data_IF_310864344401
#
_entry.id   IF_310864344401
#
_cell.length_a   1.000
_cell.length_b   1.000
_cell.length_c   1.000
_cell.angle_alpha   90.00
_cell.angle_beta   90.00
_cell.angle_gamma   90.00
#
_symmetry.space_group_name_H-M   'P 1'
#
loop_
_entity.id
_entity.type
_entity.pdbx_description
1 polymer ?
#
# COMPACT_ATOMS: atom_id res chain seq x y z
N UNK A 1 -23.70 -11.36 46.90
CA UNK A 1 -23.90 -12.54 46.63
C UNK A 1 -23.63 -13.50 47.89
N UNK A 2 -22.94 -13.10 48.92
CA UNK A 2 -22.59 -14.13 50.17
C UNK A 2 -24.50 -13.47 50.88
N UNK A 3 -24.99 -12.37 50.95
CA UNK A 3 -25.94 -12.07 52.15
C UNK A 3 -27.41 -12.72 51.21
N UNK A 4 -27.28 -13.01 49.60
CA UNK A 4 -28.02 -13.96 49.38
C UNK A 4 -27.87 -15.44 48.75
N UNK A 5 -26.50 -15.96 49.45
CA UNK A 5 -26.25 -17.66 49.34
C UNK A 5 -26.20 -17.79 47.47
N UNK A 6 -25.45 -17.01 46.98
CA UNK A 6 -25.24 -17.11 45.54
C UNK A 6 -23.45 -17.28 45.28
N UNK A 7 -22.96 -18.53 44.61
CA UNK A 7 -21.93 -17.98 43.68
C UNK A 7 -21.50 -16.92 43.29
N UNK A 8 -20.84 -16.02 43.40
CA UNK A 8 -20.11 -15.21 42.79
C UNK A 8 -19.62 -15.97 40.99
N UNK A 9 -19.97 -15.05 40.27
CA UNK A 9 -19.66 -15.37 39.16
C UNK A 9 -17.89 -14.93 38.67
N UNK A 10 -16.78 -15.56 37.94
CA UNK A 10 -15.97 -15.08 38.19
C UNK A 10 -15.26 -13.52 37.11
N UNK A 11 -14.91 -12.58 38.09
CA UNK A 11 -14.11 -11.75 37.23
C UNK A 11 -12.98 -11.62 37.07
N UNK A 12 -12.74 -10.60 35.66
CA UNK A 12 -11.28 -10.46 34.93
C UNK A 12 -11.72 -9.33 34.50
N UNK A 13 -10.42 -8.51 35.09
CA UNK A 13 -9.99 -7.07 34.95
C UNK A 13 -9.17 -7.06 33.50
N UNK A 14 -9.46 -6.37 32.15
CA UNK A 14 -8.64 -6.43 31.18
C UNK A 14 -7.70 -4.77 31.29
N UNK A 15 -6.59 -4.98 30.62
CA UNK A 15 -5.62 -3.94 30.94
C UNK A 15 -6.36 -2.75 30.24
N UNK A 16 -5.71 -1.76 31.03
CA UNK A 16 -6.27 0.00 30.53
C UNK A 16 -5.00 0.18 29.06
N UNK A 17 -5.93 0.61 28.37
CA UNK A 17 -5.30 0.93 26.76
C UNK A 17 -5.00 2.51 27.04
N UNK A 18 -3.37 2.79 26.62
CA UNK A 18 -3.06 3.90 27.20
C UNK A 18 -2.32 4.50 25.60
N UNK A 19 -2.36 5.70 25.18
CA UNK A 19 -1.30 5.92 24.45
C UNK A 19 0.17 6.15 24.61
N UNK A 20 0.63 6.64 23.35
CA UNK A 20 2.38 6.83 23.17
C UNK A 20 3.14 7.58 24.67
N UNK A 21 2.32 8.30 25.19
CA UNK A 21 2.85 8.96 26.22
C UNK A 21 2.08 8.16 27.62
N UNK A 22 1.98 7.12 27.71
CA UNK A 22 1.36 6.24 28.65
C UNK A 22 -0.17 6.86 29.37
N UNK A 23 -1.24 8.01 28.71
CA UNK A 23 -1.98 8.38 29.79
C UNK A 23 -3.30 7.45 28.71
N UNK A 24 -4.13 7.38 29.66
CA UNK A 24 -5.33 6.48 29.26
C UNK A 24 -5.91 6.75 28.12
N UNK A 25 -6.06 6.33 27.12
CA UNK A 25 -7.05 6.48 25.93
C UNK A 25 -8.37 7.48 26.41
N UNK A 26 -8.76 8.74 25.75
CA UNK A 26 -9.99 9.16 25.97
C UNK A 26 -10.36 9.57 25.10
N UNK A 27 -12.04 9.36 24.71
CA UNK A 27 -12.71 10.02 23.58
C UNK A 27 -12.71 11.20 22.98
N UNK A 28 -11.66 12.02 23.94
CA UNK A 28 -11.16 13.54 23.24
C UNK A 28 -10.37 13.55 22.98
N UNK A 29 -9.29 12.65 23.11
CA UNK A 29 -7.87 12.33 22.38
C UNK A 29 -8.41 12.36 21.21
N UNK A 30 -7.93 13.74 20.22
CA UNK A 30 -7.94 13.34 18.36
C UNK A 30 -6.93 12.76 17.92
N UNK A 31 -5.91 12.19 18.60
CA UNK A 31 -4.86 11.39 17.91
C UNK A 31 -4.77 10.24 17.35
N UNK A 32 -5.77 9.79 18.17
CA UNK A 32 -6.15 7.95 17.91
C UNK A 32 -7.66 7.75 17.68
N UNK A 33 -8.17 7.25 16.46
CA UNK A 33 -9.03 6.74 15.91
C UNK A 33 -9.85 5.97 16.88
N UNK A 34 -11.36 6.13 17.36
CA UNK A 34 -11.67 5.12 18.67
C UNK A 34 -13.30 4.73 18.37
N UNK A 35 -13.46 4.94 16.83
CA UNK A 35 -14.58 4.15 16.80
C UNK A 35 -14.31 3.13 15.52
N UNK A 36 -14.91 2.32 15.67
CA UNK A 36 -14.71 1.06 14.67
C UNK A 36 -15.03 1.26 13.02
N UNK A 37 -15.98 2.60 13.35
CA UNK A 37 -15.94 2.98 11.59
C UNK A 37 -15.00 3.90 11.19
N UNK A 38 -14.47 4.38 12.03
CA UNK A 38 -13.09 5.54 11.15
C UNK A 38 -12.14 4.49 10.67
N UNK A 39 -12.17 3.33 11.27
CA UNK A 39 -10.62 2.22 10.63
C UNK A 39 -11.45 1.75 8.96
N UNK A 40 -12.91 1.49 9.56
CA UNK A 40 -13.00 0.57 8.39
C UNK A 40 -13.44 1.67 6.97
N UNK A 41 -13.92 3.17 7.96
CA UNK A 41 -13.86 3.99 6.17
C UNK A 41 -12.20 4.95 5.70
N UNK A 42 -11.38 4.10 6.83
CA UNK A 42 -9.75 4.03 6.57
C UNK A 42 -9.65 3.08 4.91
N UNK A 43 -10.64 1.81 5.28
CA UNK A 43 -9.81 0.63 4.62
C UNK A 43 -9.52 -0.29 5.28
N UNK A 44 -9.49 -0.35 7.09
CA UNK A 44 -8.87 -1.21 7.38
C UNK A 44 -9.58 -2.76 7.36
N UNK A 45 -8.85 -3.82 7.08
CA UNK A 45 -9.85 -4.97 7.56
C UNK A 45 -10.37 -5.16 8.64
N UNK A 46 -11.17 -5.47 8.80
CA UNK A 46 -11.80 -6.54 10.20
C UNK A 46 -11.15 -7.39 11.16
N UNK A 47 -10.66 -8.55 10.10
CA UNK A 47 -10.12 -9.30 10.91
C UNK A 47 -8.24 -8.58 11.22
N UNK A 48 -7.75 -8.42 10.50
CA UNK A 48 -6.76 -7.69 11.29
C UNK A 48 -7.01 -6.64 12.15
N UNK A 49 -7.66 -5.74 12.37
CA UNK A 49 -8.56 -4.89 13.23
C UNK A 49 -8.61 -5.85 14.78
N UNK A 50 -9.26 -7.19 14.36
CA UNK A 50 -9.49 -8.25 15.50
C UNK A 50 -8.10 -8.48 16.03
N UNK A 51 -7.12 -9.28 15.21
CA UNK A 51 -6.01 -9.53 15.68
C UNK A 51 -5.70 -8.81 16.18
N UNK A 52 -5.53 -6.57 15.80
CA UNK A 52 -4.18 -6.24 17.09
C UNK A 52 -5.14 -5.96 18.16
N UNK A 53 -6.08 -5.62 18.27
CA UNK A 53 -6.94 -5.93 19.49
C UNK A 53 -7.22 -6.51 20.09
N UNK A 54 -6.79 -7.92 19.95
CA UNK A 54 -6.60 -8.97 20.64
C UNK A 54 -4.77 -8.99 21.37
N UNK A 55 -3.95 -8.52 20.57
CA UNK A 55 -2.69 -8.07 21.01
C UNK A 55 -2.25 -6.86 22.03
N UNK A 56 -3.13 -6.57 22.21
CA UNK A 56 -3.31 -4.89 22.85
C UNK A 56 -3.83 -5.87 24.88
N UNK A 57 -3.74 -6.80 24.55
CA UNK A 57 -4.42 -7.51 26.22
C UNK A 57 -3.94 -8.76 26.57
N UNK A 58 -3.80 -9.50 25.26
CA UNK A 58 -3.02 -10.72 25.33
C UNK A 58 -1.73 -11.28 24.48
N UNK A 59 -1.29 -12.27 24.53
CA UNK A 59 -0.09 -12.52 23.95
C UNK A 59 0.18 -14.30 23.75
N UNK A 60 0.29 -14.38 22.13
CA UNK A 60 0.32 -15.65 21.53
C UNK A 60 2.04 -16.26 22.40
N UNK A 61 1.68 -17.75 22.28
CA UNK A 61 3.09 -18.52 22.84
C UNK A 61 4.04 -18.59 21.42
N UNK A 62 5.19 -18.30 21.78
CA UNK A 62 5.42 -17.74 20.84
C UNK A 62 5.81 -16.25 19.68
N UNK A 63 6.26 -16.08 18.49
CA UNK A 63 6.55 -14.63 18.17
C UNK A 63 5.66 -14.56 17.19
N UNK A 64 4.68 -15.51 16.16
CA UNK A 64 3.43 -15.30 15.67
C UNK A 64 2.85 -14.57 15.94
N UNK A 65 2.42 -13.30 15.67
CA UNK A 65 1.57 -12.62 15.71
C UNK A 65 0.15 -12.49 15.24
N UNK A 66 0.06 -13.04 13.84
CA UNK A 66 -0.54 -13.19 13.00
C UNK A 66 -1.41 -14.08 13.12
N UNK A 67 -2.91 -14.03 13.66
CA UNK A 67 -4.02 -15.34 13.63
C UNK A 67 -5.17 -15.10 12.97
N UNK A 68 -6.08 -16.19 12.52
CA UNK A 68 -6.99 -15.34 11.99
C UNK A 68 -8.05 -15.79 13.30
N UNK A 69 -8.84 -15.46 13.33
CA UNK A 69 -10.10 -15.81 14.55
C UNK A 69 -10.68 -17.46 14.91
N UNK A 70 -10.53 -18.12 13.85
CA UNK A 70 -10.89 -19.61 14.59
C UNK A 70 -9.36 -20.20 14.76
N UNK A 71 -7.61 -19.54 14.87
CA UNK A 71 -7.02 -19.90 15.27
C UNK A 71 -6.69 -19.18 16.65
N UNK A 72 -6.84 -17.90 16.90
CA UNK A 72 -7.08 -17.44 18.14
C UNK A 72 -7.85 -18.29 18.83
N UNK A 73 -9.13 -18.59 18.45
CA UNK A 73 -9.99 -19.24 19.83
C UNK A 73 -9.55 -20.46 20.19
N UNK A 74 -8.09 -21.39 19.44
CA UNK A 74 -7.55 -22.64 19.07
C UNK A 74 -6.21 -22.40 20.28
N UNK A 75 -5.93 -21.06 20.49
CA UNK A 75 -4.48 -20.57 21.06
C UNK A 75 -4.57 -19.98 22.12
N UNK A 76 -6.15 -19.09 22.46
CA UNK A 76 -6.02 -18.84 23.70
C UNK A 76 -5.81 -19.18 25.13
N UNK A 77 -5.11 -18.29 26.10
CA UNK A 77 -5.11 -18.80 27.33
C UNK A 77 -5.43 -17.81 28.32
N UNK A 78 -6.03 -18.19 28.73
CA UNK A 78 -6.51 -16.82 29.53
C UNK A 78 -5.43 -16.56 30.78
N UNK A 79 -4.57 -17.16 30.78
CA UNK A 79 -2.98 -16.90 31.91
C UNK A 79 -1.87 -16.04 30.94
N UNK A 80 -2.29 -16.20 30.00
CA UNK A 80 -1.82 -15.39 28.93
C UNK A 80 -2.21 -13.37 29.03
N UNK A 81 -3.31 -13.75 29.71
CA UNK A 81 -3.80 -11.90 29.45
C UNK A 81 -2.65 -11.32 30.51
N UNK A 82 -2.48 -9.88 30.18
CA UNK A 82 -1.62 -9.08 30.39
C UNK A 82 -2.17 -8.39 31.72
N UNK A 83 -1.13 -8.05 32.62
CA UNK A 83 -1.75 -7.22 33.51
C UNK A 83 -1.33 -5.61 33.70
N UNK A 84 -0.26 -5.49 32.72
CA UNK A 84 0.26 -3.93 32.41
C UNK A 84 -0.68 -3.29 31.81
N UNK A 85 -0.78 -2.01 31.12
CA UNK A 85 -1.68 -1.39 30.17
C UNK A 85 -0.90 -1.70 28.85
N UNK A 86 -1.81 -1.47 27.83
CA UNK A 86 -1.21 -2.03 26.73
C UNK A 86 -1.27 -0.61 25.95
N UNK A 87 -0.04 -0.51 25.29
CA UNK A 87 0.03 0.94 24.45
C UNK A 87 -0.64 0.71 22.97
N UNK A 88 -1.69 1.71 22.61
CA UNK A 88 -1.61 1.58 20.96
C UNK A 88 -1.50 2.09 20.27
N UNK A 89 -0.38 1.43 19.39
CA UNK A 89 0.66 1.77 18.40
C UNK A 89 0.01 1.71 17.74
N UNK A 90 0.30 2.67 16.26
CA UNK A 90 -0.99 2.60 15.12
C UNK A 90 0.15 2.43 14.44
N UNK A 91 1.37 2.09 14.23
CA UNK A 91 2.63 1.54 13.47
C UNK A 91 2.58 0.10 13.22
N UNK A 92 2.17 -0.51 14.39
CA UNK A 92 1.99 -1.93 14.75
C UNK A 92 0.43 -2.65 14.41
N UNK A 93 -0.54 -1.50 14.38
CA UNK A 93 -1.82 -1.72 13.07
C UNK A 93 -1.48 -1.91 11.90
N UNK A 94 -0.99 -0.74 11.36
CA UNK A 94 -0.76 -0.47 9.75
C UNK A 94 -0.28 -1.64 9.59
N UNK A 95 0.81 -2.42 10.21
CA UNK A 95 1.60 -3.99 10.10
C UNK A 95 0.96 -4.62 10.33
N UNK A 96 0.38 -4.73 10.74
CA UNK A 96 -0.73 -5.78 11.20
C UNK A 96 -1.87 -5.81 9.84
N UNK A 97 -2.54 -4.78 9.37
CA UNK A 97 -3.21 -5.04 8.35
C UNK A 97 -2.65 -4.92 6.91
N UNK A 98 -1.33 -4.36 6.97
CA UNK A 98 -0.71 -5.18 5.83
C UNK A 98 -0.13 -6.52 5.63
N UNK A 99 0.08 -7.13 6.89
CA UNK A 99 0.05 -8.75 6.73
C UNK A 99 -0.96 -9.34 6.10
N UNK A 100 -2.60 -8.49 6.15
CA UNK A 100 -3.70 -9.20 6.00
C UNK A 100 -4.44 -9.20 4.32
N UNK A 101 -3.81 -7.73 3.90
CA UNK A 101 -3.49 -6.78 2.69
C UNK A 101 -2.74 -7.79 2.22
N UNK A 102 -1.72 -8.19 1.78
CA UNK A 102 -0.50 -9.33 1.37
C UNK A 102 -1.43 -10.21 1.48
N UNK A 103 -1.86 -10.65 1.45
CA UNK A 103 -2.96 -12.46 1.16
C UNK A 103 -3.88 -12.29 0.70
N UNK A 104 -4.46 -11.35 0.60
CA UNK A 104 -6.31 -11.08 0.21
C UNK A 104 -6.15 -11.26 -1.73
N UNK A 105 -6.66 -11.96 -2.53
CA UNK A 105 -7.01 -11.52 -3.80
C UNK A 105 -7.07 -10.13 -4.31
N UNK A 106 -6.68 -9.71 -5.46
CA UNK A 106 -6.79 -8.13 -6.03
C UNK A 106 -7.76 -7.39 -6.11
N UNK A 107 -8.60 -8.46 -6.10
CA UNK A 107 -10.48 -8.07 -6.21
C UNK A 107 -10.92 -7.44 -5.08
N UNK A 108 -10.80 -7.94 -4.04
CA UNK A 108 -10.78 -7.65 -3.02
C UNK A 108 -10.25 -6.59 -2.24
N UNK A 109 -8.95 -6.24 -2.48
CA UNK A 109 -8.43 -5.36 -2.36
C UNK A 109 -9.07 -4.19 -2.81
N UNK A 110 -9.07 -4.65 -4.55
CA UNK A 110 -9.63 -3.29 -5.41
C UNK A 110 -10.99 -2.72 -4.78
N UNK A 111 -12.03 -3.64 -4.49
CA UNK A 111 -13.39 -3.20 -3.71
C UNK A 111 -13.35 -2.68 -2.70
N UNK A 112 -12.29 -2.64 -2.03
CA UNK A 112 -11.83 -1.71 -0.58
C UNK A 112 -11.63 -0.52 -0.90
N UNK A 113 -10.66 -0.74 -2.02
CA UNK A 113 -9.68 0.95 -2.46
C UNK A 113 -10.52 1.68 -3.53
N UNK A 114 -12.00 1.34 -3.95
CA UNK A 114 -12.59 2.20 -5.15
C UNK A 114 -13.45 3.13 -4.71
N UNK A 115 -14.06 2.92 -3.41
CA UNK A 115 -14.70 4.19 -2.76
C UNK A 115 -13.42 5.34 -2.59
N UNK A 116 -12.50 5.07 -2.08
CA UNK A 116 -11.50 5.96 -1.66
C UNK A 116 -10.98 6.47 -3.16
N UNK A 117 -10.61 5.96 -4.39
CA UNK A 117 -10.37 6.40 -5.58
C UNK A 117 -11.45 7.36 -6.19
N UNK A 118 -13.02 7.05 -5.89
CA UNK A 118 -13.87 7.63 -6.32
C UNK A 118 -14.17 8.76 -5.36
N UNK A 119 -13.50 8.84 -3.68
CA UNK A 119 -14.23 9.83 -3.30
C UNK A 119 -13.20 11.51 -3.68
N UNK A 120 -11.68 10.59 -4.13
CA UNK A 120 -11.00 11.72 -4.72
C UNK A 120 -10.85 12.04 -5.71
N UNK A 121 -11.63 11.60 -7.22
CA UNK A 121 -11.88 12.34 -7.51
C UNK A 121 -11.07 11.42 -9.33
N UNK A 122 -10.06 10.31 -8.58
CA UNK A 122 -9.48 9.62 -9.58
C UNK A 122 -10.25 8.79 -10.07
N UNK A 123 -11.04 7.99 -9.84
CA UNK A 123 -12.36 7.09 -11.30
C UNK A 123 -13.23 8.09 -11.20
N UNK A 124 -13.96 8.18 -11.84
CA UNK A 124 -15.65 8.71 -11.35
C UNK A 124 -16.40 7.33 -11.14
N UNK A 125 -17.38 8.32 -10.34
CA UNK A 125 -18.62 7.71 -9.48
C UNK A 125 -19.50 6.69 -10.09
N UNK A 126 -19.30 6.21 -11.56
CA UNK A 126 -19.94 4.91 -12.13
C UNK A 126 -18.95 4.68 -13.28
N UNK A 127 -17.88 3.66 -12.43
CA UNK A 127 -16.66 3.31 -13.30
C UNK A 127 -17.26 2.25 -14.36
N UNK A 128 -16.61 2.40 -15.74
CA UNK A 128 -16.51 1.73 -16.70
C UNK A 128 -15.84 0.37 -16.23
N UNK A 129 -16.23 -0.65 -17.18
CA UNK A 129 -14.98 -1.56 -17.06
C UNK A 129 -13.82 -1.56 -17.07
N UNK A 130 -13.65 -0.42 -18.26
CA UNK A 130 -11.96 0.03 -18.59
C UNK A 130 -11.41 0.79 -17.31
N UNK A 131 -12.21 1.42 -16.80
CA UNK A 131 -11.80 2.23 -14.76
C UNK A 131 -11.61 0.97 -14.29
N UNK A 132 -12.55 0.01 -14.01
CA UNK A 132 -12.22 -0.64 -12.56
C UNK A 132 -11.03 -1.69 -13.60
N UNK A 133 -10.66 -1.94 -15.11
CA UNK A 133 -9.50 -2.93 -14.91
C UNK A 133 -8.51 -1.85 -14.78
N UNK A 134 -8.16 -1.09 -14.72
CA UNK A 134 -7.12 0.25 -14.67
C UNK A 134 -7.22 0.48 -13.32
N UNK A 135 -7.90 0.38 -12.57
CA UNK A 135 -8.18 0.08 -11.16
C UNK A 135 -7.47 -0.70 -10.25
N UNK A 136 -7.77 -2.02 -10.52
CA UNK A 136 -7.41 -3.63 -10.71
C UNK A 136 -5.64 -3.35 -10.74
N UNK A 137 -5.17 -2.98 -12.24
CA UNK A 137 -3.77 -2.99 -12.29
C UNK A 137 -3.31 -1.82 -11.36
N UNK A 138 -3.63 -0.80 -10.70
CA UNK A 138 -3.18 -0.08 -9.91
C UNK A 138 -2.94 -0.20 -8.25
N UNK A 139 -3.82 -1.22 -8.41
CA UNK A 139 -3.77 -2.22 -6.66
C UNK A 139 -2.97 -2.79 -6.72
N UNK A 140 -2.79 -3.59 -8.01
CA UNK A 140 -1.62 -4.72 -8.25
C UNK A 140 -0.21 -4.31 -8.28
N UNK A 141 -0.07 -2.62 -8.16
CA UNK A 141 1.52 -2.00 -8.07
C UNK A 141 1.74 -2.20 -6.33
N UNK A 142 0.35 -1.62 -6.11
CA UNK A 142 0.65 -1.05 -4.13
C UNK A 142 0.22 -1.98 -3.25
N UNK A 143 -0.62 -3.19 -3.22
CA UNK A 143 -1.12 -3.81 -2.88
C UNK A 143 0.04 -4.55 -1.71
N UNK A 144 1.19 -5.07 -2.04
CA UNK A 144 2.19 -5.06 -1.14
C UNK A 144 2.80 -4.45 0.12
N UNK A 145 2.57 -3.11 -0.32
CA UNK A 145 3.43 -1.72 0.45
C UNK A 145 2.11 -0.70 1.71
N UNK A 146 0.74 -1.01 0.95
CA UNK A 146 -0.48 -0.36 1.27
C UNK A 146 -0.62 -1.14 2.81
N UNK A 147 -1.21 -0.37 3.99
CA UNK A 147 -1.16 -0.62 5.26
C UNK A 147 -2.99 -0.85 5.37
N UNK A 148 -3.30 0.27 4.54
CA UNK A 148 -5.25 0.17 4.46
C UNK A 148 -5.03 0.47 3.10
N UNK A 149 -6.59 0.20 2.51
CA UNK A 149 -7.38 0.42 1.12
C UNK A 149 -6.90 1.74 0.96
N UNK A 150 -7.69 2.89 1.79
CA UNK A 150 -7.31 4.25 2.02
C UNK A 150 -5.93 5.24 1.30
N UNK A 151 -4.86 4.42 1.39
CA UNK A 151 -3.46 4.60 1.51
C UNK A 151 -3.39 4.78 -0.22
N UNK A 152 -4.43 3.74 -1.17
CA UNK A 152 -4.13 4.03 -2.61
C UNK A 152 -4.18 5.31 -3.08
N UNK A 153 -4.63 6.17 -2.65
CA UNK A 153 -4.72 7.86 -3.00
C UNK A 153 -3.13 8.73 -2.66
N UNK A 154 -2.88 8.89 -2.21
CA UNK A 154 -1.39 9.57 -1.81
C UNK A 154 -0.35 8.27 -2.97
N UNK A 155 -0.27 7.22 -2.95
CA UNK A 155 0.49 6.14 -3.22
C UNK A 155 0.28 6.25 -5.09
N UNK A 156 -1.03 6.35 -5.50
CA UNK A 156 -1.26 6.93 -7.27
C UNK A 156 -1.40 8.42 -7.76
N UNK A 157 -0.71 9.33 -6.81
CA UNK A 157 -0.95 10.67 -7.20
C UNK A 157 -0.04 11.29 -8.73
N UNK A 158 1.07 10.21 -8.58
CA UNK A 158 1.80 10.43 -9.90
C UNK A 158 1.21 10.09 -11.22
N UNK A 159 -0.08 8.84 -11.09
CA UNK A 159 -1.30 8.86 -12.33
C UNK A 159 -1.76 9.45 -12.36
N UNK A 160 -1.92 10.28 -12.06
CA UNK A 160 -3.35 11.76 -12.14
C UNK A 160 -2.51 13.40 -12.24
N UNK A 161 -1.55 13.27 -11.64
CA UNK A 161 -0.98 14.42 -11.73
C UNK A 161 0.34 14.63 -12.62
N UNK A 162 1.02 15.78 -13.41
CA UNK A 162 1.52 15.69 -14.21
C UNK A 162 3.28 15.61 -13.27
N UNK A 163 4.26 15.36 -13.70
CA UNK A 163 5.10 14.78 -13.30
C UNK A 163 5.45 16.24 -12.18
N UNK A 164 6.08 15.67 -11.14
CA UNK A 164 6.79 16.82 -9.88
C UNK A 164 8.19 17.30 -9.76
N UNK A 165 8.49 18.72 -9.72
CA UNK A 165 9.65 19.18 -9.93
C UNK A 165 10.79 18.38 -9.58
N UNK A 166 12.00 17.86 -10.38
CA UNK A 166 12.33 17.01 -10.33
C UNK A 166 13.94 17.80 -9.24
N UNK A 167 14.09 16.47 -8.07
CA UNK A 167 15.10 17.04 -7.26
C UNK A 167 16.95 17.02 -7.64
N UNK A 168 17.75 17.08 -6.99
CA UNK A 168 19.00 17.19 -7.63
C UNK A 168 19.27 15.82 -8.19
N UNK A 169 19.54 14.87 -7.14
CA UNK A 169 19.35 13.40 -7.68
C UNK A 169 18.19 13.00 -8.81
N UNK A 170 17.44 13.09 -9.30
CA UNK A 170 16.85 13.18 -9.97
C UNK A 170 17.14 13.65 -11.77
N UNK A 171 17.65 14.95 -11.21
CA UNK A 171 18.27 15.95 -12.28
C UNK A 171 19.40 14.97 -12.63
N UNK A 172 20.68 14.55 -11.95
CA UNK A 172 21.72 13.99 -11.75
C UNK A 172 21.66 12.99 -12.92
N UNK A 173 20.60 12.02 -12.55
CA UNK A 173 20.03 10.80 -12.98
C UNK A 173 20.03 10.64 -14.69
N UNK A 174 19.03 12.08 -14.87
CA UNK A 174 18.35 12.58 -16.70
C UNK A 174 19.82 13.24 -17.10
N UNK A 175 20.86 13.93 -16.56
CA UNK A 175 21.63 14.54 -17.07
C UNK A 175 22.91 13.58 -17.78
N UNK A 176 22.49 12.33 -17.57
CA UNK A 176 23.82 11.31 -17.95
C UNK A 176 23.58 11.53 -18.89
N UNK A 177 25.45 10.96 -19.97
CA UNK A 177 25.58 11.35 -21.33
C UNK A 177 24.79 9.75 -22.49
N UNK A 178 24.81 9.00 -21.60
CA UNK A 178 23.64 8.24 -22.26
C UNK A 178 22.32 8.07 -22.52
N UNK A 179 21.80 9.19 -21.61
CA UNK A 179 20.22 9.14 -21.35
C UNK A 179 19.56 9.48 -23.33
N UNK A 180 20.24 10.62 -23.55
CA UNK A 180 19.75 10.73 -24.92
C UNK A 180 19.18 9.84 -26.14
N UNK A 181 20.27 8.81 -25.98
CA UNK A 181 20.70 8.13 -27.15
C UNK A 181 19.65 6.40 -26.18
N UNK A 182 19.66 6.62 -24.71
CA UNK A 182 18.43 5.38 -24.10
C UNK A 182 17.26 6.02 -24.59
N UNK A 183 16.95 7.17 -24.41
CA UNK A 183 15.47 8.27 -24.46
C UNK A 183 14.54 7.91 -25.92
N UNK A 184 15.52 7.88 -26.86
CA UNK A 184 15.48 8.09 -28.84
C UNK A 184 15.22 6.72 -28.99
N UNK A 185 16.00 5.61 -28.71
CA UNK A 185 15.45 3.87 -29.36
C UNK A 185 14.35 3.92 -28.13
N UNK A 186 14.47 3.98 -26.43
CA UNK A 186 12.90 3.68 -25.80
C UNK A 186 12.02 4.06 -26.36
N UNK A 187 11.92 6.02 -26.77
CA UNK A 187 10.44 6.22 -27.46
C UNK A 187 10.14 5.68 -28.72
N UNK A 188 11.10 5.31 -29.72
CA UNK A 188 10.60 5.24 -30.59
C UNK A 188 10.01 3.52 -30.45
N UNK A 189 10.39 2.86 -29.84
CA UNK A 189 9.44 1.69 -30.06
C UNK A 189 8.84 1.23 -28.93
N UNK A 190 8.66 1.92 -28.18
CA UNK A 190 7.11 2.19 -27.24
C UNK A 190 6.45 3.17 -28.05
N UNK A 191 6.51 4.11 -28.81
CA UNK A 191 5.90 4.61 -30.02
C UNK A 191 5.03 3.48 -30.69
N UNK A 192 5.43 2.15 -31.38
CA UNK A 192 5.25 1.29 -32.11
C UNK A 192 4.52 0.45 -31.43
N UNK A 193 5.30 0.03 -29.93
CA UNK A 193 4.24 -0.75 -29.21
C UNK A 193 2.71 -0.82 -29.15
N UNK A 194 2.74 -2.40 -29.23
CA UNK A 194 1.15 -2.99 -29.60
C UNK A 194 0.93 -4.63 -29.53
N UNK A 195 0.63 -4.61 -28.56
CA UNK A 195 -0.32 -4.24 -27.12
C UNK A 195 0.49 -3.44 -26.02
N UNK A 196 0.21 -2.73 -25.43
CA UNK A 196 0.93 -1.54 -24.79
C UNK A 196 0.89 -2.61 -22.85
N UNK A 197 0.89 -3.17 -22.81
CA UNK A 197 1.15 -4.31 -21.82
C UNK A 197 2.42 -4.36 -21.00
N UNK A 198 2.53 -4.98 -19.87
CA UNK A 198 3.87 -4.57 -19.12
C UNK A 198 4.81 -5.81 -19.79
N UNK A 199 4.17 -6.53 -20.26
CA UNK A 199 4.99 -8.00 -20.63
C UNK A 199 5.95 -7.32 -21.60
N UNK A 200 4.72 -6.52 -23.07
CA UNK A 200 5.92 -6.36 -24.29
C UNK A 200 6.83 -4.91 -23.68
N UNK A 201 6.16 -4.14 -23.09
CA UNK A 201 7.19 -3.19 -21.98
C UNK A 201 8.88 -3.85 -21.70
N UNK A 202 8.24 -5.08 -20.74
CA UNK A 202 9.96 -5.59 -19.87
C UNK A 202 10.45 -6.47 -21.62
N UNK A 203 10.00 -6.58 -22.67
CA UNK A 203 10.94 -7.20 -23.24
C UNK A 203 11.55 -5.81 -24.38
N UNK A 204 10.74 -4.85 -24.72
CA UNK A 204 10.95 -3.55 -24.87
C UNK A 204 12.13 -3.27 -24.28
N UNK A 205 12.10 -2.95 -22.94
CA UNK A 205 13.40 -1.93 -22.37
C UNK A 205 14.57 -3.50 -22.15
N UNK A 206 14.49 -4.93 -22.70
CA UNK A 206 15.43 -5.22 -22.83
C UNK A 206 16.35 -5.40 -24.42
N UNK A 207 14.87 -4.88 -25.18
CA UNK A 207 15.83 -4.78 -26.41
C UNK A 207 16.63 -3.90 -26.78
N UNK A 208 15.90 -2.36 -26.10
CA UNK A 208 16.22 -1.24 -26.10
C UNK A 208 18.27 -1.46 -25.43
N UNK A 209 17.98 -2.47 -24.20
CA UNK A 209 19.60 -2.72 -23.47
C UNK A 209 20.44 -3.37 -24.23
N UNK A 210 19.94 -4.22 -25.60
CA UNK A 210 20.53 -5.26 -26.44
C UNK A 210 21.48 -4.25 -26.97
N UNK A 211 20.75 -3.29 -28.25
CA UNK A 211 20.91 -2.39 -28.98
C UNK A 211 21.70 -1.39 -28.52
N UNK A 212 21.73 -0.78 -27.47
CA UNK A 212 22.43 0.55 -27.09
C UNK A 212 23.67 0.20 -25.82
N UNK A 213 23.53 -1.19 -25.52
CA UNK A 213 24.69 -1.90 -24.32
C UNK A 213 24.41 -1.28 -23.43
N UNK A 214 23.46 -0.45 -23.14
CA UNK A 214 22.69 0.50 -21.68
C UNK A 214 22.87 -0.78 -20.92
N UNK A 215 23.12 -0.81 -19.47
CA UNK A 215 22.52 -1.75 -18.38
C UNK A 215 22.67 -1.64 -17.09
N UNK A 216 22.00 -2.13 -16.16
CA UNK A 216 21.21 -2.12 -15.06
C UNK A 216 20.98 -0.90 -14.37
N UNK A 217 21.70 -0.30 -13.38
CA UNK A 217 20.90 1.35 -13.17
C UNK A 217 21.44 2.21 -14.21
N UNK A 218 22.41 2.93 -15.11
CA UNK A 218 22.15 3.03 -16.09
C UNK A 218 21.28 3.12 -17.06
N UNK A 219 20.76 1.98 -17.29
CA UNK A 219 19.32 1.75 -18.01
C UNK A 219 18.08 2.27 -17.04
N UNK A 220 17.86 1.33 -16.16
CA UNK A 220 16.59 1.36 -15.37
C UNK A 220 16.24 2.96 -14.30
N UNK A 221 17.27 3.44 -13.93
CA UNK A 221 16.92 4.84 -13.22
C UNK A 221 16.60 5.58 -14.41
N UNK A 222 17.20 6.20 -15.26
CA UNK A 222 16.85 7.37 -16.21
C UNK A 222 15.66 7.03 -16.87
N UNK A 223 15.31 5.78 -16.95
CA UNK A 223 13.72 5.31 -18.14
C UNK A 223 12.63 5.58 -16.33
N UNK A 224 13.01 5.24 -15.09
CA UNK A 224 12.18 5.20 -14.15
C UNK A 224 11.93 6.72 -13.79
N UNK A 225 13.12 7.46 -13.68
CA UNK A 225 13.24 9.11 -12.96
C UNK A 225 12.69 9.63 -14.39
N UNK A 226 12.23 9.38 -15.40
CA UNK A 226 11.93 9.90 -16.95
C UNK A 226 9.96 9.85 -17.30
N UNK A 227 10.11 8.34 -16.61
CA UNK A 227 8.31 8.21 -16.64
C UNK A 227 7.53 8.56 -15.60
N UNK A 228 8.48 8.92 -14.22
CA UNK A 228 7.81 8.75 -13.30
C UNK A 228 7.74 10.22 -12.14
N UNK A 229 8.89 10.86 -12.47
CA UNK A 229 10.22 11.91 -11.55
C UNK A 229 10.22 11.22 -10.34
N UNK A 230 10.61 10.13 -9.96
CA UNK A 230 10.97 9.42 -8.89
C UNK A 230 11.84 8.16 -8.83
N UNK A 231 13.26 8.06 -8.01
CA UNK A 231 14.19 7.06 -7.79
C UNK A 231 13.75 5.93 -7.47
N UNK A 232 12.38 5.94 -6.58
CA UNK A 232 11.91 3.72 -6.59
C UNK A 232 10.67 4.61 -6.54
N UNK A 233 10.05 3.09 -6.62
CA UNK A 233 8.76 2.80 -6.89
C UNK A 233 8.09 1.54 -7.10
N UNK A 234 7.01 0.82 -8.02
CA UNK A 234 6.86 -0.31 -7.97
C UNK A 234 7.46 -0.47 -9.45
N UNK A 235 7.35 -1.93 -9.87
CA UNK A 235 8.16 -2.60 -10.39
C UNK A 235 7.62 -1.72 -12.01
N UNK A 236 8.81 -0.93 -13.05
CA UNK A 236 9.02 -0.45 -14.09
C UNK A 236 7.79 -0.81 -15.27
N UNK A 237 7.95 -2.01 -15.78
CA UNK A 237 7.02 -2.50 -16.65
C UNK A 237 5.75 -1.93 -16.52
N UNK A 238 4.83 -3.11 -15.64
CA UNK A 238 4.08 -2.35 -14.56
C UNK A 238 3.56 -0.81 -14.20
N UNK A 239 4.10 -0.15 -13.75
CA UNK A 239 4.15 1.48 -13.77
C UNK A 239 4.20 2.16 -15.17
N UNK A 240 4.86 1.66 -16.08
CA UNK A 240 4.78 2.24 -17.57
C UNK A 240 3.30 1.63 -17.96
N UNK A 241 2.74 0.39 -17.64
CA UNK A 241 1.33 0.02 -18.32
C UNK A 241 0.28 0.81 -18.03
N UNK A 242 0.36 0.88 -16.69
CA UNK A 242 -0.73 1.66 -15.95
C UNK A 242 -0.54 3.35 -15.63
N UNK A 243 0.70 4.23 -16.31
CA UNK A 243 0.76 5.30 -16.79
C UNK A 243 -0.22 5.42 -18.13
N UNK A 244 -0.56 4.45 -18.89
CA UNK A 244 -0.44 4.61 -20.37
C UNK A 244 0.38 5.10 -21.84
N UNK A 245 0.27 4.64 -22.80
CA UNK A 245 1.15 5.01 -23.93
C UNK A 245 1.13 6.66 -23.93
N UNK A 246 0.27 6.90 -24.16
CA UNK A 246 0.49 8.75 -24.36
C UNK A 246 0.92 9.14 -23.12
N UNK A 247 0.43 9.53 -22.13
CA UNK A 247 1.39 10.00 -20.72
C UNK A 247 2.19 9.34 -20.88
N UNK A 248 3.06 8.40 -21.06
CA UNK A 248 4.68 8.19 -21.03
C UNK A 248 5.61 8.38 -22.36
N UNK A 249 4.94 8.24 -23.44
CA UNK A 249 5.33 9.03 -24.90
C UNK A 249 5.77 10.34 -24.47
N UNK A 250 4.62 11.42 -23.73
CA UNK A 250 4.71 12.39 -23.28
C UNK A 250 6.11 13.46 -22.37
N UNK A 251 6.07 11.92 -21.53
CA UNK A 251 7.12 12.56 -20.35
C UNK A 251 8.38 12.22 -21.38
N UNK A 252 8.69 11.03 -22.01
CA UNK A 252 9.69 10.89 -22.44
C UNK A 252 10.42 11.75 -23.42
N UNK A 253 9.45 12.47 -24.44
CA UNK A 253 9.60 13.51 -25.20
C UNK A 253 10.51 14.81 -24.95
N UNK A 254 10.55 14.44 -23.94
CA UNK A 254 11.10 16.16 -23.00
C UNK A 254 12.87 15.72 -23.15
N UNK A 255 13.14 14.26 -23.27
CA UNK A 255 14.63 14.08 -23.21
C UNK A 255 14.94 13.39 -24.26
N UNK A 256 14.42 13.27 -25.56
CA UNK A 256 14.72 12.34 -26.78
C UNK A 256 15.41 13.69 -27.53
#
# INVERSE_FOLDING_TARGET
YEAFGWEPPRFAHMSLIVNEQRKKLSKRDGQILQFIEQYRDLGYLPEALFNFIALLGWSPEGEDEIFSKEEFVKIFDEKRLSKSPAMFDRQKLAWVNNQYMKTKDTETVFELALPHLIKADLIPENPSEDDKEWGRKLIGLYQKEMSYAGEIVPLSEMFFHDMPELGEEEQEVLNGEQVPELMSHLYGKLEALEPFEAAEIKKTIKEVQKETGIKGKQLFMPIRVAVTGQMHGPELPNTIEVLGKEKVLSRLKKYV
#
